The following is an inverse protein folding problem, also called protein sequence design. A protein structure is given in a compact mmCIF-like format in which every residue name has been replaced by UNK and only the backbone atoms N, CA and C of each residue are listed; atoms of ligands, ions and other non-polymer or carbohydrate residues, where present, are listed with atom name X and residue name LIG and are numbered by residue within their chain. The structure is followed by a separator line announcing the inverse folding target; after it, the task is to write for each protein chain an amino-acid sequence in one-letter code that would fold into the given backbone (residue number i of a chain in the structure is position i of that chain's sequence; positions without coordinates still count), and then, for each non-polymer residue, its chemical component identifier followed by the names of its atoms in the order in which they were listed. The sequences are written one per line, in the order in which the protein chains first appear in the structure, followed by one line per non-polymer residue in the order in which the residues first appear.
data_IF_574595858101
#
_entry.id   IF_574595858101
#
_cell.length_a   1.000
_cell.length_b   1.000
_cell.length_c   1.000
_cell.angle_alpha   90.00
_cell.angle_beta   90.00
_cell.angle_gamma   90.00
#
_symmetry.space_group_name_H-M   'P 1'
#
loop_
_entity.id
_entity.type
_entity.pdbx_description
1 polymer ?
#
# COMPACT_ATOMS: atom_id res chain seq x y z
N UNK A 1 0.87 14.07 7.91
CA UNK A 1 -0.20 14.15 8.32
C UNK A 1 -0.08 12.70 9.18
N UNK A 2 -0.12 13.06 10.30
CA UNK A 2 -0.03 11.79 11.56
C UNK A 2 -1.37 11.61 12.22
N UNK A 3 -2.32 12.16 12.25
CA UNK A 3 -3.98 11.56 12.51
C UNK A 3 -4.46 11.51 11.95
N UNK A 4 -5.57 9.58 12.19
CA UNK A 4 -6.07 9.57 11.03
C UNK A 4 -7.30 10.33 10.68
N UNK A 5 -7.75 11.79 11.15
CA UNK A 5 -8.25 12.61 10.98
C UNK A 5 -7.90 13.98 9.66
N UNK A 6 -6.55 14.29 9.59
CA UNK A 6 -5.60 14.70 9.34
C UNK A 6 -6.00 13.58 7.54
N UNK A 7 -5.19 12.32 7.56
CA UNK A 7 -5.33 11.82 6.68
C UNK A 7 -7.06 11.59 5.76
N UNK A 8 -7.95 11.81 6.67
CA UNK A 8 -9.09 11.47 5.59
C UNK A 8 -9.48 12.92 5.37
N UNK A 9 -9.44 14.03 6.27
CA UNK A 9 -9.74 15.01 5.73
C UNK A 9 -9.08 15.93 4.14
N UNK A 10 -7.43 15.23 4.27
CA UNK A 10 -6.84 15.25 3.10
C UNK A 10 -7.40 14.56 1.70
N UNK A 11 -7.65 13.21 1.95
CA UNK A 11 -8.12 12.63 1.17
C UNK A 11 -9.57 12.76 0.60
N UNK A 12 -10.37 13.22 1.36
CA UNK A 12 -11.99 14.31 0.51
C UNK A 12 -11.24 15.51 0.09
N UNK A 13 -10.76 16.22 -0.19
CA UNK A 13 -9.76 17.63 -0.49
C UNK A 13 -9.50 16.85 -1.59
N UNK A 14 -8.75 15.61 -1.82
CA UNK A 14 -8.25 15.54 -3.39
C UNK A 14 -9.54 14.43 -3.88
N UNK A 15 -10.11 13.66 -3.26
CA UNK A 15 -10.92 13.11 -3.63
C UNK A 15 -10.73 12.17 -4.97
N UNK A 16 -9.65 11.36 -4.54
CA UNK A 16 -9.22 10.43 -5.23
C UNK A 16 -10.19 9.56 -6.39
N UNK A 17 -9.83 8.58 -7.05
CA UNK A 17 -10.73 7.89 -8.22
C UNK A 17 -10.30 6.33 -7.27
N UNK A 18 -9.19 6.48 -6.52
CA UNK A 18 -9.13 5.06 -5.63
C UNK A 18 -7.85 5.39 -4.34
N UNK A 19 -8.23 5.25 -3.42
CA UNK A 19 -7.15 5.15 -2.41
C UNK A 19 -6.28 3.49 -1.84
N UNK A 20 -5.39 3.73 -2.39
CA UNK A 20 -4.57 2.08 -1.67
C UNK A 20 -4.13 2.47 -0.30
N UNK A 21 -4.01 1.81 0.55
CA UNK A 21 -3.80 2.03 1.38
C UNK A 21 -2.54 0.44 1.97
N UNK A 22 -1.66 1.06 2.25
CA UNK A 22 -0.52 -0.22 2.56
C UNK A 22 -0.61 -0.76 3.79
N UNK A 23 -1.88 -1.35 4.21
CA UNK A 23 -2.27 -1.71 5.74
C UNK A 23 -2.98 -2.73 5.58
N UNK A 24 -3.36 -3.58 6.51
CA UNK A 24 -4.42 -4.43 6.26
C UNK A 24 -5.50 -3.95 6.64
N UNK A 25 -6.75 -4.14 5.76
CA UNK A 25 -7.53 -3.26 5.80
C UNK A 25 -9.00 -4.43 6.41
N UNK A 26 -8.79 -5.49 6.54
CA UNK A 26 -9.58 -6.25 7.44
C UNK A 26 -9.10 -7.24 8.50
N UNK A 27 -9.13 -7.07 9.75
CA UNK A 27 -8.50 -7.77 10.76
C UNK A 27 -9.54 -8.50 11.85
N UNK A 28 -9.00 -9.74 11.88
CA UNK A 28 -10.03 -10.18 13.15
C UNK A 28 -8.97 -11.43 13.88
N UNK A 29 -7.64 -11.13 14.33
CA UNK A 29 -6.51 -11.52 15.09
C UNK A 29 -6.20 -12.71 14.52
N UNK A 30 -6.97 -13.48 13.18
CA UNK A 30 -6.11 -14.24 12.59
C UNK A 30 -5.50 -14.09 11.36
N UNK A 31 -4.48 -14.83 11.13
CA UNK A 31 -3.72 -15.12 10.00
C UNK A 31 -4.58 -15.22 8.35
N UNK A 32 -4.16 -13.87 7.68
CA UNK A 32 -5.22 -14.13 6.22
C UNK A 32 -4.00 -14.89 5.48
N UNK A 33 -5.01 -15.43 4.34
CA UNK A 33 -4.23 -16.18 3.36
C UNK A 33 -3.40 -14.94 2.30
N UNK A 34 -4.07 -13.98 2.16
CA UNK A 34 -2.85 -12.99 1.50
C UNK A 34 -1.95 -13.05 2.00
N UNK A 35 -1.88 -12.70 3.37
CA UNK A 35 -0.81 -12.43 4.06
C UNK A 35 0.42 -13.94 4.10
N UNK A 36 -0.17 -14.56 4.27
CA UNK A 36 0.52 -16.30 3.67
C UNK A 36 1.66 -16.19 2.44
N UNK A 37 0.30 -15.79 1.44
CA UNK A 37 0.80 -16.24 -0.14
C UNK A 37 2.14 -14.89 -0.34
N UNK A 38 1.95 -13.69 -0.18
CA UNK A 38 2.88 -12.89 0.02
C UNK A 38 4.01 -12.65 0.84
N UNK A 39 4.16 -13.79 1.99
CA UNK A 39 5.42 -14.12 2.55
C UNK A 39 6.62 -14.01 1.52
N UNK A 40 6.44 -14.70 0.02
CA UNK A 40 7.43 -14.66 -1.00
C UNK A 40 7.85 -13.05 -1.53
N UNK A 41 7.06 -12.35 -1.14
CA UNK A 41 7.43 -10.80 -1.11
C UNK A 41 7.82 -9.87 0.31
N UNK A 42 8.02 -10.80 1.26
CA UNK A 42 8.32 -10.43 2.13
C UNK A 42 7.44 -10.03 3.53
N UNK A 43 5.94 -10.20 2.89
CA UNK A 43 5.22 -9.65 4.20
C UNK A 43 5.30 -11.00 5.60
N UNK A 44 4.85 -9.73 6.53
CA UNK A 44 4.57 -10.21 7.97
C UNK A 44 3.23 -10.73 8.55
N UNK A 45 3.31 -11.70 8.83
CA UNK A 45 2.27 -11.92 9.84
C UNK A 45 1.36 -11.07 10.71
N UNK A 46 0.26 -10.82 10.55
CA UNK A 46 -0.44 -9.79 10.86
C UNK A 46 -1.21 -9.87 12.66
N UNK A 47 -0.77 -11.08 13.34
CA UNK A 47 -0.53 -12.04 14.29
C UNK A 47 0.55 -11.40 15.19
N UNK A 48 1.20 -10.81 14.41
CA UNK A 48 2.50 -10.18 15.37
C UNK A 48 2.40 -9.02 16.17
N UNK A 49 2.23 -8.89 17.13
CA UNK A 49 2.26 -7.63 18.14
C UNK A 49 2.55 -6.26 17.50
N UNK A 50 3.22 -5.92 16.70
CA UNK A 50 3.51 -4.25 16.24
C UNK A 50 2.65 -4.38 15.35
N UNK A 51 2.53 -5.54 14.44
CA UNK A 51 1.58 -5.74 13.59
C UNK A 51 0.40 -5.56 13.66
N UNK A 52 -0.49 -6.40 14.79
CA UNK A 52 -1.81 -5.95 15.23
C UNK A 52 -2.18 -4.84 15.36
N UNK A 53 -1.32 -3.51 16.48
CA UNK A 53 -1.93 -2.13 16.54
C UNK A 53 -1.73 -1.65 14.36
N UNK A 54 -0.85 -1.81 13.61
CA UNK A 54 -1.46 -0.99 12.25
C UNK A 54 -2.40 -2.09 11.52
N UNK A 55 -2.64 -2.86 11.64
CA UNK A 55 -3.45 -3.73 11.20
C UNK A 55 -4.79 -3.14 11.91
N UNK A 56 -5.20 -2.91 13.22
CA UNK A 56 -6.34 -2.33 13.55
C UNK A 56 -6.90 -1.10 13.32
N UNK A 57 -5.76 -0.48 12.81
CA UNK A 57 -5.31 1.49 12.59
C UNK A 57 -6.34 0.90 11.50
N UNK A 58 -5.35 0.54 10.43
CA UNK A 58 -5.58 0.33 8.97
C UNK A 58 -7.13 -0.08 8.58
N UNK A 59 -7.42 -1.34 9.36
CA UNK A 59 -8.89 -1.24 9.40
C UNK A 59 -10.05 -0.50 9.62
N UNK A 60 -9.63 0.29 10.62
CA UNK A 60 -10.56 1.54 10.98
C UNK A 60 -10.59 2.57 10.02
N UNK A 61 -9.38 2.81 9.58
CA UNK A 61 -9.14 4.04 8.59
C UNK A 61 -10.29 3.47 7.12
N UNK A 62 -10.13 2.24 7.05
CA UNK A 62 -10.16 1.43 5.53
C UNK A 62 -11.72 1.40 6.09
N UNK A 63 -12.36 1.51 7.20
CA UNK A 63 -14.04 1.15 7.26
C UNK A 63 -14.71 2.65 7.83
N UNK A 64 -13.71 3.77 7.94
CA UNK A 64 -14.45 5.55 7.87
C UNK A 64 -14.27 5.38 6.53
N UNK A 65 -13.10 5.32 5.60
CA UNK A 65 -12.97 5.92 4.18
C UNK A 65 -14.50 5.20 3.27
N UNK A 66 -14.64 3.85 3.81
CA UNK A 66 -15.41 2.88 2.99
C UNK A 66 -17.26 3.36 2.96
N UNK A 67 -17.13 4.13 4.31
CA UNK A 67 -18.62 4.71 4.82
C UNK A 67 -18.71 6.00 4.15
N UNK A 68 -18.00 7.08 3.72
CA UNK A 68 -17.78 7.93 2.74
C UNK A 68 -18.17 7.90 1.55
N UNK A 69 -18.00 6.12 1.07
CA UNK A 69 -18.12 5.83 -0.37
C UNK A 69 -16.69 6.25 -0.78
N UNK A 70 -15.69 6.22 -0.66
CA UNK A 70 -14.11 5.94 -1.00
C UNK A 70 -14.05 4.91 -1.84
N UNK A 71 -13.55 4.62 -2.95
CA UNK A 71 -12.80 3.16 -3.15
C UNK A 71 -11.80 3.10 -2.71
N UNK A 72 -11.62 2.16 -1.81
CA UNK A 72 -10.38 1.80 -1.05
C UNK A 72 -9.70 0.39 -1.31
N UNK A 73 -8.46 0.14 -1.64
CA UNK A 73 -7.81 -1.09 -2.25
C UNK A 73 -6.92 -1.23 -1.18
N UNK A 74 -6.46 -2.32 -0.74
CA UNK A 74 -5.20 -2.96 0.25
C UNK A 74 -4.35 -3.00 -0.33
N UNK A 75 -3.10 -2.79 -0.41
CA UNK A 75 -1.74 -2.66 -1.39
C UNK A 75 -0.85 -3.61 -0.89
N UNK A 76 0.50 -4.03 -1.23
CA UNK A 76 1.67 -4.17 -0.24
C UNK A 76 2.74 -3.76 -0.93
N UNK A 77 3.10 -2.39 -0.77
CA UNK A 77 4.04 -1.79 -1.25
C UNK A 77 5.52 -2.55 -2.01
N UNK A 78 6.11 -2.64 -0.47
CA UNK A 78 7.30 -3.79 -0.99
C UNK A 78 7.12 -4.93 -2.08
N UNK A 79 5.72 -5.68 -2.18
CA UNK A 79 5.77 -6.65 -2.91
C UNK A 79 5.39 -5.83 -4.48
N UNK A 80 4.66 -4.36 -4.54
CA UNK A 80 4.73 -3.89 -5.82
C UNK A 80 6.35 -3.34 -6.17
N UNK A 81 7.37 -3.16 -5.17
CA UNK A 81 8.30 -2.54 -6.01
C UNK A 81 9.39 -3.85 -6.17
N UNK A 82 9.21 -5.26 -5.89
CA UNK A 82 9.47 -6.27 -5.97
C UNK A 82 9.22 -6.88 -7.94
N UNK A 83 8.07 -6.74 -7.63
CA UNK A 83 7.15 -7.44 -8.85
C UNK A 83 7.76 -6.33 -10.39
N UNK A 84 7.84 -5.10 -10.02
CA UNK A 84 8.34 -4.01 -11.06
C UNK A 84 9.86 -4.22 -11.10
N UNK A 85 10.49 -4.76 -10.51
CA UNK A 85 12.09 -5.15 -10.01
C UNK A 85 13.00 -3.04 -9.69
N UNK A 86 11.79 -2.76 -9.24
CA UNK A 86 12.64 -1.63 -8.04
C UNK A 86 13.00 -1.51 -6.99
N UNK A 87 12.68 -2.58 -6.41
CA UNK A 87 13.13 -2.92 -4.71
C UNK A 87 14.71 -3.01 -4.91
N UNK A 88 15.20 -2.36 -3.72
CA UNK A 88 16.66 -2.46 -3.27
C UNK A 88 16.86 -2.27 -1.60
N UNK A 89 17.91 -2.66 -0.99
CA UNK A 89 17.61 -2.50 0.54
C UNK A 89 18.01 -1.07 0.72
N UNK A 90 18.63 -0.09 0.04
CA UNK A 90 18.01 1.43 0.87
C UNK A 90 17.54 2.21 -0.13
N UNK A 91 17.21 3.17 0.38
CA UNK A 91 16.11 4.06 0.48
C UNK A 91 16.72 4.83 -1.02
N UNK A 92 17.86 4.96 -0.97
CA UNK A 92 18.69 5.68 -2.31
C UNK A 92 18.26 5.27 -3.62
N UNK A 93 19.30 3.72 -3.53
CA UNK A 93 18.70 2.92 -4.63
C UNK A 93 17.37 2.94 -5.32
N UNK A 94 16.59 2.70 -4.24
CA UNK A 94 15.24 2.35 -4.51
C UNK A 94 14.23 3.73 -5.77
N UNK A 95 14.80 5.31 -4.60
CA UNK A 95 14.28 6.02 -4.90
C UNK A 95 15.22 6.20 -6.58
N UNK A 96 16.62 6.05 -6.54
CA UNK A 96 17.19 5.98 -7.93
C UNK A 96 16.39 5.14 -9.00
N UNK A 97 15.83 3.94 -8.99
CA UNK A 97 15.41 3.18 -9.58
C UNK A 97 13.75 3.52 -9.93
N UNK A 98 13.23 4.50 -9.45
CA UNK A 98 11.87 4.91 -9.20
C UNK A 98 12.32 6.22 -10.67
N UNK A 99 13.42 6.79 -10.52
CA UNK A 99 13.68 7.90 -11.24
C UNK A 99 14.37 7.04 -12.62
N UNK A 100 14.93 6.12 -12.39
CA UNK A 100 15.68 5.36 -13.78
C UNK A 100 13.80 4.68 -14.61
N UNK A 101 13.13 4.05 -14.01
CA UNK A 101 12.01 4.22 -14.14
C UNK A 101 10.98 5.11 -15.28
N UNK A 102 11.42 6.66 -15.05
CA UNK A 102 10.75 7.15 -15.31
C UNK A 102 9.39 8.25 -14.61
N UNK A 103 10.02 7.80 -13.10
CA UNK A 103 9.05 8.40 -12.35
C UNK A 103 9.44 9.53 -11.97
N UNK A 104 8.80 11.03 -11.98
CA UNK A 104 9.20 12.27 -11.17
C UNK A 104 8.55 13.08 -10.55
N UNK A 105 8.63 13.80 -9.86
CA UNK A 105 8.14 15.00 -9.03
C UNK A 105 9.28 14.73 -7.66
N UNK A 106 8.50 14.32 -6.44
CA UNK A 106 9.45 14.81 -5.14
C UNK A 106 10.82 14.12 -5.29
N UNK A 107 10.89 12.72 -6.00
CA UNK A 107 11.81 11.87 -6.11
C UNK A 107 13.40 12.64 -6.81
N UNK A 108 12.60 13.68 -7.78
CA UNK A 108 13.95 14.47 -8.54
C UNK A 108 14.32 15.63 -7.24
N UNK A 109 13.96 16.00 -6.19
CA UNK A 109 13.83 17.58 -5.48
C UNK A 109 14.76 16.85 -4.36
N UNK A 110 14.33 16.00 -3.90
CA UNK A 110 15.13 15.74 -2.06
C UNK A 110 15.01 14.09 -2.51
N UNK A 111 15.76 13.45 -1.37
CA UNK A 111 15.26 12.28 -0.27
C UNK A 111 14.42 11.89 0.01
N UNK A 112 13.94 11.32 0.06
CA UNK A 112 12.72 10.56 0.42
C UNK A 112 12.50 9.33 1.50
N UNK A 113 11.94 9.92 2.48
CA UNK A 113 11.78 8.82 3.54
C UNK A 113 11.39 7.40 2.85
N UNK A 114 11.45 5.98 4.02
CA UNK A 114 11.00 4.98 3.26
C UNK A 114 9.29 4.78 3.13
N UNK A 115 8.68 5.51 4.43
CA UNK A 115 6.97 5.81 4.45
C UNK A 115 6.95 6.33 2.66
N UNK A 116 7.62 7.66 2.59
CA UNK A 116 7.30 8.08 1.46
C UNK A 116 7.67 7.56 -0.24
N UNK A 117 8.46 6.79 -0.37
CA UNK A 117 9.10 6.15 -1.08
C UNK A 117 7.44 4.71 -0.97
N UNK A 118 7.10 3.88 0.15
CA UNK A 118 6.25 2.97 -0.16
C UNK A 118 4.81 3.65 -0.46
N UNK A 119 4.39 4.96 0.09
CA UNK A 119 3.39 5.78 -0.87
C UNK A 119 3.64 6.00 -2.26
N UNK A 120 4.52 6.48 -3.00
CA UNK A 120 4.85 5.79 -4.36
C UNK A 120 4.52 4.70 -4.71
N UNK A 121 5.32 3.63 -4.34
CA UNK A 121 4.51 2.15 -4.60
C UNK A 121 3.40 2.19 -4.30
N UNK A 122 2.62 2.05 -3.47
CA UNK A 122 0.98 1.99 -3.11
C UNK A 122 0.78 3.21 -4.35
N UNK A 123 0.82 4.34 -4.87
CA UNK A 123 0.03 4.90 -5.71
C UNK A 123 0.02 4.20 -6.98
N UNK A 124 1.11 4.34 -7.52
CA UNK A 124 1.80 3.03 -8.54
C UNK A 124 0.53 1.62 -8.43
N UNK A 125 0.55 0.96 -8.17
CA UNK A 125 -0.28 0.06 -7.39
C UNK A 125 -1.66 0.63 -7.86
N UNK A 126 -2.21 1.08 -7.26
CA UNK A 126 -3.88 2.35 -7.24
C UNK A 126 -3.41 2.71 -8.73
N UNK A 127 -3.08 3.25 -9.32
CA UNK A 127 -2.93 3.55 -10.95
C UNK A 127 -2.34 2.28 -12.15
N UNK A 128 -2.00 0.83 -11.78
CA UNK A 128 -2.16 -0.17 -12.46
C UNK A 128 -3.49 -0.86 -12.58
N UNK A 129 -4.13 -0.54 -10.93
CA UNK A 129 -5.06 -1.32 -10.45
C UNK A 129 -6.95 -0.47 -11.64
N UNK A 130 -6.32 1.12 -11.45
CA UNK A 130 -7.30 1.48 -12.29
C UNK A 130 -7.23 1.12 -14.26
N UNK A 131 -5.77 0.75 -14.22
CA UNK A 131 -5.73 0.47 -15.66
C UNK A 131 -6.16 -1.18 -15.57
N UNK A 132 -7.21 -1.88 -15.00
CA UNK A 132 -6.71 -3.44 -14.64
C UNK A 132 -5.41 -4.27 -14.88
N UNK A 133 -4.49 -3.76 -14.44
CA UNK A 133 -2.91 -3.78 -14.75
C UNK A 133 -2.83 -5.07 -13.74
N UNK A 134 -3.50 -5.21 -12.89
CA UNK A 134 -3.13 -5.52 -11.67
C UNK A 134 -3.85 -7.36 -10.86
N UNK A 135 -3.54 -7.89 -10.06
CA UNK A 135 -4.57 -9.44 -9.76
C UNK A 135 -4.14 -9.18 -8.39
N UNK A 136 -5.54 -9.80 -7.79
CA UNK A 136 -5.88 -9.98 -6.32
C UNK A 136 -5.17 -11.53 -5.84
N UNK A 137 -4.75 -10.97 -4.32
CA UNK A 137 -4.30 -12.11 -3.76
C UNK A 137 -4.79 -12.57 -2.83
N UNK A 138 -5.42 -13.37 -1.98
CA UNK A 138 -6.03 -14.20 -1.16
C UNK A 138 -7.39 -14.57 -1.23
N UNK A 139 -8.30 -14.16 -0.39
CA UNK A 139 -9.91 -14.77 -0.04
C UNK A 139 -11.01 -13.40 0.27
N UNK A 140 -12.12 -14.26 0.84
CA UNK A 140 -13.25 -13.45 1.37
C UNK A 140 -12.93 -12.65 2.79
N UNK A 141 -11.94 -13.18 3.32
CA UNK A 141 -11.03 -12.95 4.37
C UNK A 141 -10.30 -11.33 4.43
N UNK A 142 -9.71 -11.11 3.33
CA UNK A 142 -8.79 -10.27 3.11
C UNK A 142 -8.26 -10.71 1.74
N UNK A 143 -7.86 -9.20 1.02
CA UNK A 143 -7.33 -9.13 -0.56
C UNK A 143 -6.25 -8.23 -0.65
N UNK A 144 -5.10 -8.71 -1.42
CA UNK A 144 -4.27 -7.55 -1.74
C UNK A 144 -4.26 -7.24 -3.16
N UNK A 145 -3.93 -6.25 -3.58
CA UNK A 145 -3.39 -5.92 -4.82
C UNK A 145 -2.54 -5.64 -5.36
N UNK A 146 -2.01 -6.46 -6.17
CA UNK A 146 -0.68 -6.43 -6.85
C UNK A 146 -0.50 -5.89 -8.03
N UNK A 147 0.78 -6.30 -8.62
CA UNK A 147 1.04 -5.70 -10.13
C UNK A 147 0.57 -6.76 -10.78
N UNK A 148 0.22 -7.18 -11.90
CA UNK A 148 0.00 -8.29 -12.89
C UNK A 148 1.06 -7.96 -14.49
N UNK A 149 2.28 -8.59 -14.02
CA UNK A 149 3.32 -8.82 -14.84
C UNK A 149 3.12 -9.98 -15.80
#
# INVERSE_FOLDING_TARGET
LHSDDEIIDKIMEISPVVTAIDAPLTFNGVERRCDRELRRYGALPVTLRGMEILAIRGSELARKLMRLNMNVIEVFSTATAKILGLYASSEREMQKNLIDAGISGDVDKRFLTRDELDAIFAAITAYLYINKSTTSVGDDKGRIIIPRV
#
